data_IF_602771148726
#
_entry.id   IF_602771148726
#
_cell.length_a   1.000
_cell.length_b   1.000
_cell.length_c   1.000
_cell.angle_alpha   90.00
_cell.angle_beta   90.00
_cell.angle_gamma   90.00
#
_symmetry.space_group_name_H-M   'P 1'
#
loop_
_entity.id
_entity.type
_entity.pdbx_description
1 polymer ?
#
# COMPACT_ATOMS: atom_id res chain seq x y z
N UNK A 1 -9.94 -15.53 11.75
CA UNK A 1 -10.88 -14.90 11.33
C UNK A 1 -10.98 -13.46 10.89
N UNK A 2 -10.67 -12.63 10.22
CA UNK A 2 -10.87 -10.87 9.61
C UNK A 2 -11.88 -10.56 8.84
N UNK A 3 -12.17 -11.03 8.13
CA UNK A 3 -13.56 -10.78 7.54
C UNK A 3 -14.41 -12.37 6.70
N UNK A 4 -15.25 -11.83 6.36
CA UNK A 4 -15.96 -13.18 5.11
C UNK A 4 -16.12 -12.70 4.00
N UNK A 5 -15.64 -13.71 2.59
CA UNK A 5 -15.62 -13.77 1.97
C UNK A 5 -17.41 -14.18 1.19
N UNK A 6 -18.43 -13.26 0.64
CA UNK A 6 -19.73 -13.79 0.31
C UNK A 6 -19.63 -14.62 -1.07
N UNK A 7 -21.12 -14.88 -1.61
CA UNK A 7 -20.75 -15.97 -2.41
C UNK A 7 -21.06 -15.36 -4.31
N UNK A 8 -20.65 -14.15 -4.16
CA UNK A 8 -20.37 -12.91 -5.11
C UNK A 8 -18.90 -13.02 -5.11
N UNK A 9 -17.95 -13.59 -4.09
CA UNK A 9 -16.69 -13.19 -4.10
C UNK A 9 -16.37 -11.92 -3.28
N UNK A 10 -17.01 -11.36 -3.02
CA UNK A 10 -16.70 -10.08 -2.61
C UNK A 10 -16.27 -9.62 -1.07
N UNK A 11 -15.55 -9.51 -0.43
CA UNK A 11 -14.97 -9.31 1.12
C UNK A 11 -15.98 -8.50 1.63
N UNK A 12 -16.81 -8.94 3.27
CA UNK A 12 -17.57 -8.20 3.89
C UNK A 12 -16.44 -8.11 5.43
N UNK A 13 -17.32 -6.99 6.29
CA UNK A 13 -16.76 -7.09 7.34
C UNK A 13 -17.49 -8.15 8.50
N UNK A 14 -16.94 -8.28 9.44
CA UNK A 14 -17.69 -9.63 10.12
C UNK A 14 -18.71 -8.52 10.80
N UNK A 15 -18.93 -7.19 11.09
CA UNK A 15 -20.21 -6.36 11.28
C UNK A 15 -21.13 -6.30 10.21
N UNK A 16 -20.80 -6.80 9.08
CA UNK A 16 -22.17 -7.11 8.10
C UNK A 16 -23.30 -7.76 8.36
N UNK A 17 -24.29 -7.09 8.31
CA UNK A 17 -25.85 -7.95 8.60
C UNK A 17 -26.53 -7.52 7.06
N UNK A 18 -26.70 -8.56 6.70
CA UNK A 18 -27.41 -8.98 5.50
C UNK A 18 -28.98 -8.88 5.34
N UNK A 19 -30.06 -8.70 4.68
CA UNK A 19 -31.13 -8.58 5.21
C UNK A 19 -31.66 -10.05 4.79
N UNK A 20 -30.78 -10.99 4.18
CA UNK A 20 -31.41 -12.62 3.80
C UNK A 20 -30.51 -13.64 4.27
N UNK A 21 -30.52 -14.81 4.55
CA UNK A 21 -29.55 -15.97 4.69
C UNK A 21 -28.87 -15.90 3.73
N UNK A 22 -27.48 -15.88 3.94
CA UNK A 22 -26.51 -15.59 3.02
C UNK A 22 -25.31 -16.92 3.33
N UNK A 23 -25.02 -17.52 2.29
CA UNK A 23 -23.42 -18.53 2.80
C UNK A 23 -22.12 -17.56 2.19
N UNK A 24 -21.16 -17.94 3.71
CA UNK A 24 -20.02 -16.87 3.64
C UNK A 24 -18.72 -17.47 3.73
N UNK A 25 -17.90 -17.64 2.62
CA UNK A 25 -16.74 -18.22 3.50
C UNK A 25 -15.66 -17.34 4.17
N UNK A 26 -15.31 -18.12 5.90
CA UNK A 26 -14.20 -16.97 6.69
C UNK A 26 -13.14 -17.05 5.92
N UNK A 27 -12.28 -15.51 6.32
CA UNK A 27 -10.72 -15.21 6.03
C UNK A 27 -10.11 -15.10 6.89
N UNK A 28 -9.26 -15.68 6.73
CA UNK A 28 -8.05 -16.24 7.87
C UNK A 28 -7.04 -14.75 7.46
N UNK A 29 -6.61 -14.38 8.81
CA UNK A 29 -5.66 -13.49 8.66
C UNK A 29 -3.96 -13.25 8.25
N UNK A 30 -3.81 -15.26 7.91
CA UNK A 30 -2.70 -15.58 7.00
C UNK A 30 -2.38 -15.67 5.27
N UNK A 31 -4.02 -15.17 5.34
CA UNK A 31 -4.69 -15.34 3.80
C UNK A 31 -3.85 -14.08 2.95
N UNK A 32 -4.00 -14.28 2.18
CA UNK A 32 -3.51 -12.75 0.58
C UNK A 32 -4.36 -11.68 1.44
N UNK A 33 -5.98 -12.07 1.21
CA UNK A 33 -6.79 -11.63 1.60
C UNK A 33 -7.11 -10.97 2.71
N UNK A 34 -6.75 -11.71 3.74
CA UNK A 34 -6.67 -11.40 5.26
C UNK A 34 -5.30 -10.13 5.47
N UNK A 35 -4.31 -10.52 5.29
CA UNK A 35 -2.91 -9.55 5.10
C UNK A 35 -3.74 -8.45 3.83
N UNK A 36 -4.06 -8.10 3.16
CA UNK A 36 -4.58 -7.41 2.77
C UNK A 36 -5.99 -6.36 3.42
N UNK A 37 -6.67 -6.68 4.00
CA UNK A 37 -7.43 -6.16 4.89
C UNK A 37 -6.63 -5.88 6.04
N UNK A 38 -5.67 -6.39 6.86
CA UNK A 38 -5.09 -5.74 7.93
C UNK A 38 -4.28 -4.64 7.49
N UNK A 39 -3.28 -4.71 6.12
CA UNK A 39 -3.02 -3.79 5.99
C UNK A 39 -3.75 -2.28 5.90
N UNK A 40 -4.71 -2.28 4.67
CA UNK A 40 -5.62 -1.54 4.78
C UNK A 40 -6.39 -0.97 6.08
N UNK A 41 -6.41 -1.50 7.13
CA UNK A 41 -6.79 -1.03 8.41
C UNK A 41 -5.90 -0.32 9.36
N UNK A 42 -4.47 -0.90 8.88
CA UNK A 42 -3.33 0.05 8.90
C UNK A 42 -2.73 0.91 8.52
N UNK A 43 -3.20 1.54 7.30
CA UNK A 43 -3.23 2.35 7.03
C UNK A 43 -4.45 3.55 7.65
N UNK A 44 -5.47 3.43 7.91
CA UNK A 44 -6.26 4.13 8.84
C UNK A 44 -5.41 4.09 10.01
N UNK A 45 -5.03 3.17 10.86
CA UNK A 45 -4.04 3.68 12.33
C UNK A 45 -3.59 4.62 11.85
N UNK A 46 -2.49 4.40 11.02
CA UNK A 46 -1.38 5.18 10.73
C UNK A 46 -2.09 6.58 10.33
N UNK A 47 -3.01 6.98 9.50
CA UNK A 47 -3.52 8.34 9.38
C UNK A 47 -4.09 8.58 10.23
N UNK A 48 -4.85 7.98 11.44
CA UNK A 48 -5.09 8.67 12.96
C UNK A 48 -4.30 9.36 13.53
N UNK A 49 -3.00 7.93 13.48
CA UNK A 49 -1.68 8.64 14.16
C UNK A 49 -1.50 10.07 13.68
N UNK A 50 -0.99 10.14 12.18
CA UNK A 50 -1.02 11.48 11.42
C UNK A 50 -1.45 12.71 12.09
N UNK A 51 -3.04 12.44 12.02
CA UNK A 51 -3.57 13.61 12.35
C UNK A 51 -3.95 13.90 13.46
N UNK A 52 -3.44 13.38 14.87
CA UNK A 52 -3.07 13.27 16.51
C UNK A 52 -1.78 14.20 16.06
N UNK A 53 -1.01 14.01 15.74
CA UNK A 53 0.36 14.12 15.95
C UNK A 53 0.34 16.13 15.05
N UNK A 54 0.05 15.52 14.01
CA UNK A 54 0.37 16.75 12.78
C UNK A 54 -1.43 17.26 12.88
N UNK A 55 -1.88 18.31 13.21
CA UNK A 55 -3.31 18.40 13.29
C UNK A 55 -4.14 19.11 11.72
N UNK A 56 -2.79 19.84 11.15
CA UNK A 56 -3.38 20.63 9.73
C UNK A 56 -2.63 19.51 8.61
N UNK A 57 -2.57 18.30 8.80
CA UNK A 57 -2.17 17.39 7.70
C UNK A 57 -3.60 17.23 7.26
N UNK A 58 -3.64 16.78 5.89
CA UNK A 58 -4.34 16.55 5.04
C UNK A 58 -4.61 15.13 4.50
N UNK A 59 -5.48 14.38 4.31
CA UNK A 59 -5.92 13.13 4.13
C UNK A 59 -5.62 12.87 2.26
N UNK A 60 -4.90 11.77 2.05
CA UNK A 60 -4.85 11.76 0.35
C UNK A 60 -5.74 10.23 0.65
N UNK A 61 -4.97 9.24 0.13
CA UNK A 61 -5.15 7.74 -0.08
C UNK A 61 -4.47 6.92 0.37
N UNK A 62 -5.11 5.96 1.07
CA UNK A 62 -4.24 4.75 2.36
C UNK A 62 -4.66 3.34 1.37
N UNK A 63 -4.32 2.70 0.17
CA UNK A 63 -4.50 1.56 0.02
C UNK A 63 -3.24 0.24 0.59
N UNK A 64 -3.82 -0.65 0.54
CA UNK A 64 -2.81 -2.15 0.63
C UNK A 64 -2.54 -2.10 -0.46
N UNK A 65 -1.14 -2.54 -0.62
CA UNK A 65 0.21 -3.08 -1.47
C UNK A 65 0.30 -4.69 -1.22
N UNK A 66 0.90 -4.93 -2.46
CA UNK A 66 1.69 -6.34 -1.84
C UNK A 66 3.22 -5.98 -0.82
N UNK A 67 3.05 -7.22 0.22
CA UNK A 67 3.85 -6.88 1.02
C UNK A 67 3.41 -5.45 2.36
N UNK A 68 2.47 -4.58 1.80
CA UNK A 68 2.62 -3.63 3.00
C UNK A 68 1.24 -3.00 2.60
N UNK A 69 1.63 -1.64 3.04
CA UNK A 69 0.54 0.02 2.82
C UNK A 69 1.63 1.26 2.32
N UNK A 70 0.49 2.00 2.50
CA UNK A 70 0.96 3.55 2.31
C UNK A 70 -0.01 4.46 2.69
N UNK A 71 0.29 5.62 2.87
CA UNK A 71 -0.77 6.93 2.75
C UNK A 71 -0.35 8.17 2.79
N UNK A 72 -1.21 8.88 1.90
CA UNK A 72 -0.85 10.17 1.26
C UNK A 72 -1.20 11.11 2.18
N UNK A 73 -0.10 12.51 2.45
CA UNK A 73 -0.38 13.21 3.38
C UNK A 73 -0.01 14.55 2.49
N UNK A 74 -1.11 15.38 2.77
CA UNK A 74 -0.33 16.78 2.61
C UNK A 74 0.08 17.20 4.19
N UNK A 75 1.41 17.97 3.81
CA UNK A 75 1.91 18.52 5.59
C UNK A 75 2.83 19.38 4.94
N UNK A 76 3.20 20.45 6.03
CA UNK A 76 4.17 21.19 5.78
C UNK A 76 5.21 21.26 5.39
N UNK A 77 6.02 20.18 6.17
CA UNK A 77 6.76 20.00 6.33
C UNK A 77 7.25 18.25 5.89
N UNK A 78 8.73 17.84 4.96
CA UNK A 78 8.53 15.93 4.98
C UNK A 78 8.70 15.72 6.25
N UNK A 79 8.24 14.31 6.84
CA UNK A 79 8.15 13.17 7.24
C UNK A 79 10.07 13.10 7.50
N UNK A 80 10.52 13.13 8.93
CA UNK A 80 11.59 12.81 9.12
C UNK A 80 11.71 11.29 9.80
N UNK A 81 13.00 10.74 9.60
CA UNK A 81 12.71 9.07 10.47
C UNK A 81 12.19 9.15 11.86
N UNK A 82 12.23 10.36 12.60
CA UNK A 82 12.02 10.76 14.20
C UNK A 82 10.73 10.97 13.97
N UNK A 83 10.09 11.45 12.92
CA UNK A 83 8.66 11.27 12.54
C UNK A 83 7.73 9.65 12.98
N UNK A 84 8.77 9.03 11.81
CA UNK A 84 8.42 8.05 11.59
C UNK A 84 8.25 7.45 12.81
N UNK A 85 9.41 7.03 14.12
CA UNK A 85 9.32 6.23 15.01
C UNK A 85 8.49 6.94 16.27
N UNK A 86 7.55 7.75 16.25
CA UNK A 86 7.06 8.62 16.94
C UNK A 86 5.55 8.38 16.55
N UNK A 87 5.55 8.34 15.30
CA UNK A 87 3.95 7.77 14.67
C UNK A 87 3.92 6.07 15.18
N UNK A 88 5.14 5.69 14.32
CA UNK A 88 5.04 4.13 15.30
C UNK A 88 4.44 4.01 16.64
N UNK A 89 5.13 4.32 17.43
CA UNK A 89 4.62 4.48 18.92
C UNK A 89 3.14 4.95 18.76
N UNK A 90 2.65 6.00 18.43
CA UNK A 90 0.68 6.62 18.25
C UNK A 90 0.29 5.51 17.63
N UNK A 91 0.84 4.84 16.51
CA UNK A 91 -0.34 3.97 16.25
C UNK A 91 -0.21 2.77 17.09
N UNK A 92 0.91 2.22 17.95
CA UNK A 92 0.78 1.08 18.89
C UNK A 92 -0.12 1.63 20.17
N UNK A 93 -0.17 2.49 20.73
CA UNK A 93 -1.05 3.15 21.48
C UNK A 93 -2.88 3.16 20.64
N UNK A 94 -2.57 3.17 19.84
CA UNK A 94 -4.26 2.85 18.92
C UNK A 94 -4.53 1.59 18.74
N UNK A 95 -3.86 0.60 19.01
CA UNK A 95 -4.02 -0.87 18.55
C UNK A 95 -4.20 -1.10 19.86
N UNK A 96 -3.30 -0.67 21.07
CA UNK A 96 -3.57 -1.75 22.50
C UNK A 96 -4.86 -0.80 22.91
N UNK A 97 -5.60 0.15 22.45
CA UNK A 97 -6.76 0.73 22.52
C UNK A 97 -7.90 -0.44 22.37
N UNK A 98 -7.29 -0.77 20.68
CA UNK A 98 -8.58 -2.13 20.40
C UNK A 98 -10.16 -1.06 20.07
N UNK A 99 -9.44 -0.16 19.01
CA UNK A 99 -11.08 0.58 18.72
C UNK A 99 -11.48 -0.04 17.62
N UNK A 100 -12.90 -0.18 17.22
CA UNK A 100 -14.02 -0.86 16.41
C UNK A 100 -13.78 0.09 15.16
N UNK A 101 -13.91 -0.91 14.25
CA UNK A 101 -13.99 -0.22 12.89
C UNK A 101 -15.11 -0.52 12.51
N UNK A 102 -15.77 0.77 11.94
CA UNK A 102 -17.58 0.64 12.20
C UNK A 102 -18.09 1.73 10.60
N UNK A 103 -18.39 0.77 9.64
CA UNK A 103 -19.03 1.00 8.27
C UNK A 103 -19.73 1.81 8.65
N UNK A 104 -20.31 3.15 7.60
CA UNK A 104 -20.98 4.15 7.81
C UNK A 104 -21.80 4.69 6.30
N UNK A 105 -22.23 4.55 5.75
CA UNK A 105 -22.79 5.26 4.65
C UNK A 105 -23.50 6.50 4.92
N UNK A 106 -23.07 7.37 3.88
CA UNK A 106 -23.29 8.46 3.81
C UNK A 106 -25.09 8.79 2.95
N UNK A 107 -25.79 9.58 3.93
CA UNK A 107 -27.26 9.46 3.37
C UNK A 107 -27.35 10.65 2.17
N UNK A 108 -26.29 11.09 1.68
CA UNK A 108 -25.88 12.12 0.89
C UNK A 108 -24.08 12.40 0.30
N UNK A 109 -23.70 12.91 -1.27
CA UNK A 109 -22.90 13.41 -1.23
C UNK A 109 -23.02 14.48 -0.42
N UNK A 110 -24.00 15.34 -0.31
CA UNK A 110 -23.37 16.48 0.33
C UNK A 110 -23.19 16.71 2.01
N UNK A 111 -23.95 15.39 2.31
CA UNK A 111 -23.80 15.07 3.96
C UNK A 111 -22.15 15.00 4.07
N UNK A 112 -21.87 13.95 2.62
CA UNK A 112 -20.41 13.68 3.13
C UNK A 112 -19.47 14.76 2.83
N UNK A 113 -19.73 15.90 1.79
CA UNK A 113 -19.11 16.99 1.74
C UNK A 113 -18.93 17.76 2.44
N UNK A 114 -20.00 17.91 3.45
CA UNK A 114 -20.11 18.68 4.68
C UNK A 114 -18.94 18.00 5.68
N UNK A 115 -19.16 17.08 6.40
CA UNK A 115 -18.34 16.52 6.84
C UNK A 115 -17.04 16.04 6.64
N UNK A 116 -16.57 16.44 5.77
CA UNK A 116 -15.24 16.41 4.78
C UNK A 116 -14.59 17.33 4.84
N UNK A 117 -15.10 18.96 4.65
CA UNK A 117 -15.11 19.86 4.57
C UNK A 117 -13.41 20.13 4.69
N UNK A 118 -12.64 19.46 5.49
CA UNK A 118 -11.49 19.97 5.65
C UNK A 118 -10.51 19.21 4.87
N UNK A 119 -11.26 18.39 4.19
CA UNK A 119 -10.19 17.14 3.26
C UNK A 119 -10.27 17.52 2.16
N UNK A 120 -9.58 18.15 1.37
CA UNK A 120 -9.35 18.95 0.05
C UNK A 120 -9.55 17.85 -0.97
N UNK A 121 -8.51 16.70 -0.42
CA UNK A 121 -8.56 15.39 -1.22
C UNK A 121 -9.71 14.46 -1.33
N UNK A 122 -10.49 14.41 -0.09
CA UNK A 122 -11.50 13.77 -0.03
C UNK A 122 -12.32 14.42 -1.11
N UNK A 123 -12.77 15.57 -0.98
CA UNK A 123 -13.54 16.53 -1.20
C UNK A 123 -13.74 15.80 -2.90
N UNK A 124 -12.69 15.84 -3.95
CA UNK A 124 -12.11 15.58 -4.81
C UNK A 124 -12.30 13.93 -5.27
N UNK A 125 -12.07 13.46 -4.98
CA UNK A 125 -12.64 11.87 -5.00
C UNK A 125 -14.39 11.47 -4.64
N UNK A 126 -14.94 12.72 -4.15
CA UNK A 126 -16.02 12.40 -3.90
C UNK A 126 -16.76 13.21 -5.10
N UNK A 127 -16.09 14.38 -6.02
CA UNK A 127 -16.97 14.76 -7.02
C UNK A 127 -16.35 14.08 -8.62
N UNK A 128 -15.40 13.22 -8.06
CA UNK A 128 -14.77 12.16 -9.32
C UNK A 128 -15.56 11.32 -9.76
N UNK A 129 -16.42 11.85 -11.41
CA UNK A 129 -16.84 11.48 -12.03
C UNK A 129 -16.11 9.65 -12.50
N UNK A 130 -14.90 9.94 -12.78
CA UNK A 130 -14.17 9.22 -14.05
C UNK A 130 -14.88 7.62 -13.73
N UNK A 131 -15.26 7.19 -12.80
CA UNK A 131 -15.59 5.98 -12.52
C UNK A 131 -14.98 5.14 -12.07
N UNK A 132 -15.07 3.33 -12.38
CA UNK A 132 -14.39 1.99 -12.36
C UNK A 132 -13.28 2.31 -12.46
N UNK A 133 -12.63 3.07 -13.27
CA UNK A 133 -10.93 2.43 -13.73
C UNK A 133 -10.04 2.96 -13.61
N UNK A 134 -10.09 3.88 -12.38
CA UNK A 134 -8.84 4.54 -11.12
C UNK A 134 -8.99 3.66 -10.18
N UNK A 135 -7.89 3.09 -9.63
CA UNK A 135 -7.50 2.04 -8.61
C UNK A 135 -7.57 3.58 -7.28
N UNK A 136 -7.51 4.71 -7.42
CA UNK A 136 -7.61 5.36 -6.53
C UNK A 136 -8.92 5.68 -5.88
N UNK A 137 -10.05 6.01 -7.33
CA UNK A 137 -11.10 6.26 -7.32
C UNK A 137 -12.21 4.53 -6.94
N UNK A 138 -11.61 3.71 -7.24
CA UNK A 138 -12.04 2.40 -6.81
C UNK A 138 -12.19 2.18 -5.33
N UNK A 139 -11.03 2.64 -4.39
CA UNK A 139 -11.02 2.44 -3.34
C UNK A 139 -11.88 3.39 -2.17
N UNK A 140 -12.45 4.74 -2.87
CA UNK A 140 -13.80 5.59 -2.52
C UNK A 140 -15.26 5.79 -3.09
N UNK A 141 -14.52 5.59 -4.84
CA UNK A 141 -15.76 5.17 -5.37
C UNK A 141 -16.88 4.34 -5.34
N UNK A 142 -17.98 4.44 -6.06
CA UNK A 142 -19.09 2.95 -6.09
C UNK A 142 -20.81 4.07 -5.99
N UNK A 143 -21.44 2.79 -5.71
CA UNK A 143 -22.78 3.31 -6.01
C UNK A 143 -23.10 3.83 -4.82
N UNK A 144 -22.32 3.42 -3.40
CA UNK A 144 -22.81 4.07 -1.80
C UNK A 144 -21.25 4.80 -1.38
N UNK A 145 -20.96 6.30 -1.11
CA UNK A 145 -20.11 6.64 -0.10
C UNK A 145 -20.15 6.20 1.41
N UNK A 146 -19.41 5.88 1.19
CA UNK A 146 -18.99 5.24 2.74
C UNK A 146 -17.89 5.68 3.61
N UNK A 147 -17.73 6.11 5.16
CA UNK A 147 -16.81 6.14 5.56
C UNK A 147 -16.75 4.55 6.59
N UNK A 148 -15.30 4.88 7.15
CA UNK A 148 -15.13 3.56 8.41
C UNK A 148 -14.56 4.74 9.55
N UNK A 149 -15.37 4.60 10.25
CA UNK A 149 -15.17 5.34 11.95
C UNK A 149 -14.62 4.34 12.94
N UNK A 150 -13.44 4.54 13.51
CA UNK A 150 -13.17 4.20 14.83
C UNK A 150 -13.79 4.33 15.79
N UNK A 151 -13.98 3.42 16.91
CA UNK A 151 -15.33 3.59 18.10
C UNK A 151 -14.48 3.02 18.83
N UNK A 152 -14.45 4.05 19.87
CA UNK A 152 -13.97 3.91 21.29
C UNK A 152 -14.72 2.43 21.77
N UNK A 153 -14.15 1.26 22.03
CA UNK A 153 -14.59 -0.12 22.40
C UNK A 153 -15.24 -0.07 23.42
N UNK A 154 -15.59 0.70 24.44
CA UNK A 154 -16.26 0.92 25.49
C UNK A 154 -16.91 2.38 25.45
N UNK A 155 -16.91 3.20 25.25
CA UNK A 155 -18.31 4.17 25.28
C UNK A 155 -18.58 4.46 23.86
N UNK A 156 -18.41 3.59 22.56
CA UNK A 156 -18.82 3.89 21.25
C UNK A 156 -18.89 5.08 20.58
N UNK A 157 -18.10 6.07 20.98
CA UNK A 157 -17.74 7.23 20.52
C UNK A 157 -16.88 7.64 19.17
N UNK A 158 -16.82 8.31 18.90
CA UNK A 158 -16.16 7.95 17.47
C UNK A 158 -15.23 8.78 17.77
N UNK A 159 -13.97 8.36 17.74
CA UNK A 159 -12.12 8.36 17.95
C UNK A 159 -11.63 9.59 16.33
N UNK A 160 -11.86 9.04 15.38
CA UNK A 160 -11.78 9.31 14.31
C UNK A 160 -12.68 8.38 13.05
N UNK A 161 -12.52 8.54 11.79
CA UNK A 161 -12.78 8.63 10.53
C UNK A 161 -12.32 8.52 9.09
N UNK A 162 -12.67 8.28 8.16
CA UNK A 162 -12.21 8.54 6.93
C UNK A 162 -12.98 8.26 5.98
N UNK A 163 -12.91 8.57 4.76
CA UNK A 163 -14.13 8.13 3.42
C UNK A 163 -12.79 6.82 2.84
N UNK A 164 -14.10 5.68 3.18
CA UNK A 164 -12.93 4.41 2.39
C UNK A 164 -14.66 3.06 2.24
N UNK A 165 -14.16 2.47 1.20
CA UNK A 165 -15.27 1.56 0.69
C UNK A 165 -14.86 0.02 1.70
N UNK A 166 -13.58 0.15 2.21
CA UNK A 166 -13.39 -1.01 3.31
C UNK A 166 -13.22 -2.39 1.95
N UNK A 167 -13.42 -3.49 2.98
CA UNK A 167 -13.76 -3.66 4.34
C UNK A 167 -12.56 -3.44 4.82
N UNK A 168 -12.59 -3.64 6.31
CA UNK A 168 -11.42 -3.31 7.50
C UNK A 168 -11.74 -4.84 8.48
N UNK A 169 -10.79 -4.80 9.44
CA UNK A 169 -11.24 -5.68 10.68
C UNK A 169 -11.78 -5.54 11.65
N UNK A 170 -12.33 -6.33 12.41
CA UNK A 170 -13.54 -5.67 13.42
C UNK A 170 -12.62 -4.88 14.47
N UNK A 171 -11.53 -4.75 14.93
CA UNK A 171 -10.90 -3.78 15.87
C UNK A 171 -9.76 -3.98 15.69
N UNK A 172 -8.88 -3.11 15.68
CA UNK A 172 -7.26 -2.36 15.57
C UNK A 172 -6.35 -3.40 16.22
N UNK A 173 -6.96 -4.34 17.47
CA UNK A 173 -6.17 -5.45 17.61
C UNK A 173 -5.92 -6.52 16.94
N UNK A 174 -6.42 -6.74 15.84
CA UNK A 174 -5.92 -7.61 15.06
C UNK A 174 -4.99 -7.07 13.82
N UNK A 175 -4.25 -5.92 14.11
CA UNK A 175 -2.72 -5.79 13.91
C UNK A 175 -1.87 -5.85 14.84
N UNK A 176 -1.28 -7.59 14.77
CA UNK A 176 -0.41 -7.54 15.77
C UNK A 176 1.19 -7.04 16.00
N UNK A 177 1.43 -6.91 13.96
CA UNK A 177 2.56 -6.44 13.89
C UNK A 177 2.55 -5.62 12.78
N UNK A 178 3.51 -4.42 12.95
CA UNK A 178 3.97 -3.75 11.77
C UNK A 178 4.93 -2.83 11.71
N UNK A 179 5.20 -2.25 10.83
CA UNK A 179 6.57 -1.92 11.02
C UNK A 179 6.40 -0.23 9.70
N UNK A 180 6.51 0.76 9.95
CA UNK A 180 6.51 2.16 9.25
C UNK A 180 8.18 2.18 8.63
N UNK A 181 8.61 1.77 7.15
CA UNK A 181 9.66 1.86 6.76
C UNK A 181 10.16 2.88 5.94
N UNK A 182 9.68 3.52 5.34
CA UNK A 182 10.08 5.11 4.80
C UNK A 182 9.02 6.48 4.77
N UNK A 183 9.55 7.65 4.31
CA UNK A 183 8.65 8.27 3.64
C UNK A 183 9.19 8.29 2.08
N UNK A 184 8.31 9.63 1.60
CA UNK A 184 8.83 9.89 0.16
C UNK A 184 7.76 10.94 -0.53
N UNK A 185 8.10 11.91 -1.17
CA UNK A 185 7.28 12.51 -1.86
C UNK A 185 6.81 11.87 -2.92
N UNK A 186 5.17 12.30 -3.42
CA UNK A 186 4.54 11.29 -4.28
C UNK A 186 3.55 12.87 -4.63
N UNK A 187 3.15 12.82 -6.01
CA UNK A 187 2.39 13.55 -6.22
C UNK A 187 1.16 13.31 -6.36
N UNK A 188 0.11 13.81 -6.24
CA UNK A 188 -1.30 13.43 -5.89
C UNK A 188 -1.64 12.63 -7.18
N UNK A 189 -2.47 11.78 -7.22
CA UNK A 189 -2.82 10.69 -8.55
C UNK A 189 -1.66 10.74 -9.56
N UNK A 190 -0.41 10.44 -9.41
CA UNK A 190 1.00 10.42 -9.74
C UNK A 190 1.30 11.38 -11.03
N UNK A 191 0.60 12.39 -10.95
CA UNK A 191 0.16 13.38 -12.17
C UNK A 191 1.58 14.54 -11.39
N UNK A 192 2.46 14.46 -11.86
CA UNK A 192 3.51 15.82 -11.69
C UNK A 192 2.95 17.27 -11.72
N UNK A 193 2.17 17.61 -12.00
CA UNK A 193 1.08 19.06 -12.50
C UNK A 193 0.56 18.85 -10.96
N UNK A 194 0.29 18.43 -10.21
CA UNK A 194 -0.70 17.80 -8.89
C UNK A 194 0.04 18.20 -7.81
N UNK A 195 -0.65 18.82 -6.64
CA UNK A 195 0.48 18.44 -5.32
C UNK A 195 1.06 17.38 -5.04
N UNK A 196 2.19 18.26 -4.18
CA UNK A 196 3.53 17.20 -3.73
C UNK A 196 2.96 16.85 -2.80
N UNK A 197 2.61 15.62 -2.05
CA UNK A 197 2.02 14.84 -1.07
C UNK A 197 3.64 14.06 -0.14
N UNK A 198 3.17 14.17 1.07
CA UNK A 198 4.32 12.57 1.37
C UNK A 198 3.55 11.93 1.69
N UNK A 199 4.09 10.57 1.24
CA UNK A 199 4.18 9.16 1.46
C UNK A 199 4.54 8.40 2.85
N UNK A 200 4.11 7.93 3.34
CA UNK A 200 4.69 7.11 4.61
C UNK A 200 4.31 5.65 3.87
N UNK A 201 5.41 4.87 4.13
CA UNK A 201 5.13 3.43 3.36
C UNK A 201 5.11 2.56 5.01
N UNK A 202 4.41 1.69 4.93
CA UNK A 202 4.39 0.17 6.08
C UNK A 202 4.44 -0.71 5.63
N UNK A 203 4.53 -1.75 6.73
CA UNK A 203 4.04 -3.04 6.26
C UNK A 203 3.27 -3.58 7.73
N UNK A 204 2.46 -4.44 6.98
CA UNK A 204 1.68 -5.14 8.46
C UNK A 204 1.63 -6.68 8.25
N UNK A 205 1.53 -7.40 9.54
CA UNK A 205 2.08 -8.82 9.37
C UNK A 205 0.55 -9.43 10.38
N UNK A 206 0.34 -10.90 9.67
CA UNK A 206 -0.89 -11.40 11.20
C UNK A 206 0.27 -12.36 11.91
N UNK A 207 1.45 -11.77 12.50
CA UNK A 207 2.13 -12.28 13.75
C UNK A 207 3.58 -11.29 13.51
N UNK A 208 4.18 -11.26 15.03
CA UNK A 208 5.56 -10.58 15.09
C UNK A 208 6.57 -11.40 14.00
N UNK A 209 6.27 -13.07 14.00
CA UNK A 209 7.61 -13.59 13.44
C UNK A 209 7.30 -13.27 11.89
N UNK A 210 6.01 -13.43 11.28
CA UNK A 210 5.96 -12.90 10.35
C UNK A 210 6.60 -11.70 9.76
N UNK A 211 6.25 -10.70 10.47
CA UNK A 211 6.98 -9.37 9.97
C UNK A 211 8.81 -9.29 10.37
N UNK A 212 9.08 -10.27 10.94
CA UNK A 212 10.83 -10.22 11.58
C UNK A 212 11.17 -11.02 10.47
N UNK A 213 10.58 -11.97 9.57
CA UNK A 213 10.90 -12.85 8.49
C UNK A 213 10.94 -11.81 7.25
N UNK A 214 9.70 -11.21 7.19
CA UNK A 214 9.75 -10.38 5.94
C UNK A 214 11.00 -8.99 6.04
N UNK A 215 11.46 -8.31 7.13
CA UNK A 215 12.36 -7.64 7.35
C UNK A 215 13.89 -7.98 7.27
N UNK A 216 13.41 -9.41 7.67
CA UNK A 216 15.08 -10.06 7.43
C UNK A 216 15.30 -9.92 5.92
N UNK A 217 14.55 -11.29 5.04
CA UNK A 217 14.38 -10.79 3.58
C UNK A 217 14.54 -9.36 2.90
N UNK A 218 14.24 -8.06 3.53
CA UNK A 218 14.26 -6.50 2.80
C UNK A 218 16.10 -6.81 3.15
N UNK A 219 16.23 -7.08 4.49
CA UNK A 219 17.79 -6.43 4.05
C UNK A 219 18.96 -7.64 3.91
N UNK A 220 18.03 -9.05 3.88
CA UNK A 220 19.25 -9.75 2.77
C UNK A 220 18.93 -9.50 1.43
N UNK A 221 17.56 -8.78 0.98
CA UNK A 221 17.70 -8.11 -0.60
C UNK A 221 18.54 -6.61 -0.41
N UNK A 222 19.09 -5.79 0.20
CA UNK A 222 19.64 -4.60 0.43
C UNK A 222 20.81 -5.11 0.21
N UNK A 223 21.42 -6.68 1.08
CA UNK A 223 22.72 -6.72 1.26
C UNK A 223 23.29 -7.91 -0.12
N UNK A 224 21.92 -8.26 -0.79
CA UNK A 224 22.40 -8.35 -2.07
C UNK A 224 22.20 -7.61 -3.32
N UNK A 225 22.41 -6.59 -3.24
CA UNK A 225 22.23 -5.55 -4.05
C UNK A 225 23.07 -5.65 -5.09
N UNK A 226 22.49 -5.87 -6.87
CA UNK A 226 23.38 -5.96 -7.72
C UNK A 226 24.34 -4.78 -7.76
N UNK A 227 24.01 -3.63 -7.46
CA UNK A 227 24.76 -2.14 -7.50
C UNK A 227 26.11 -2.38 -6.68
N UNK A 228 25.71 -2.71 -5.42
CA UNK A 228 26.65 -3.53 -4.61
C UNK A 228 27.70 -4.15 -4.99
N UNK A 229 26.92 -5.60 -5.15
CA UNK A 229 27.75 -6.77 -5.86
C UNK A 229 28.66 -6.43 -6.87
N UNK A 230 28.33 -6.51 -7.54
CA UNK A 230 28.40 -5.64 -8.96
C UNK A 230 29.86 -4.97 -8.85
N UNK A 231 29.80 -4.23 -8.16
CA UNK A 231 31.12 -3.35 -7.80
C UNK A 231 32.31 -4.06 -6.99
N UNK A 232 32.12 -4.75 -5.66
CA UNK A 232 32.43 -5.51 -4.87
C UNK A 232 33.40 -6.72 -5.80
N UNK A 233 32.35 -7.54 -6.59
CA UNK A 233 32.76 -8.23 -7.60
C UNK A 233 33.28 -7.94 -8.80
N UNK A 234 33.51 -6.61 -9.37
CA UNK A 234 33.81 -6.38 -10.48
C UNK A 234 33.26 -6.86 -11.68
N UNK A 235 32.12 -6.33 -11.58
CA UNK A 235 31.25 -7.59 -12.63
C UNK A 235 30.70 -6.48 -13.74
N UNK A 236 30.74 -4.89 -13.61
CA UNK A 236 30.56 -3.31 -14.37
C UNK A 236 30.64 -2.79 -13.86
N UNK A 237 30.50 -1.81 -14.40
CA UNK A 237 30.85 -0.29 -14.23
C UNK A 237 29.72 0.64 -15.36
N UNK A 238 29.61 1.77 -14.76
CA UNK A 238 28.95 2.96 -15.70
C UNK A 238 29.88 3.84 -16.25
N UNK A 239 30.84 3.92 -17.20
CA UNK A 239 31.41 4.95 -17.57
C UNK A 239 30.67 6.41 -18.08
N UNK A 240 31.13 7.96 -17.38
CA UNK A 240 30.38 8.57 -17.62
C UNK A 240 30.72 8.93 -19.18
N UNK A 241 31.66 8.52 -20.02
CA UNK A 241 32.31 8.66 -21.29
C UNK A 241 31.23 7.66 -21.99
N UNK A 242 30.71 6.99 -21.84
CA UNK A 242 29.69 5.92 -22.75
C UNK A 242 28.17 7.08 -22.49
N UNK A 243 27.93 7.01 -21.80
CA UNK A 243 27.15 8.37 -21.26
C UNK A 243 25.53 7.48 -20.21
N UNK A 244 25.27 7.83 -19.81
CA UNK A 244 24.25 7.45 -18.45
C UNK A 244 23.38 6.65 -18.39
N UNK A 245 23.53 5.78 -18.06
CA UNK A 245 22.63 4.10 -18.29
C UNK A 245 23.17 3.36 -18.97
N UNK A 246 24.26 3.17 -19.29
CA UNK A 246 25.17 2.55 -20.38
C UNK A 246 26.02 1.26 -19.34
N UNK A 247 25.99 0.20 -18.72
CA UNK A 247 26.75 -0.96 -18.21
C UNK A 247 27.93 -1.34 -19.45
N UNK A 248 29.06 -1.15 -19.24
CA UNK A 248 30.19 -2.26 -19.31
C UNK A 248 30.31 -3.34 -18.74
N UNK A 249 30.22 -4.08 -19.50
CA UNK A 249 30.29 -5.33 -18.65
C UNK A 249 31.86 -6.20 -18.63
N UNK A 250 32.48 -5.79 -17.59
CA UNK A 250 33.73 -6.60 -16.99
C UNK A 250 33.93 -8.21 -17.04
N UNK A 251 35.10 -8.53 -17.65
CA UNK A 251 35.52 -10.21 -17.85
C UNK A 251 34.78 -10.97 -16.81
N UNK A 252 34.49 -10.92 -15.47
CA UNK A 252 33.56 -11.44 -14.49
C UNK A 252 32.34 -11.65 -15.44
N UNK A 253 31.62 -10.13 -15.65
CA UNK A 253 30.40 -9.61 -15.81
C UNK A 253 29.64 -10.43 -16.78
N UNK A 254 30.83 -10.06 -18.07
CA UNK A 254 30.79 -10.44 -19.03
C UNK A 254 30.42 -12.50 -19.63
N UNK A 255 31.05 -13.01 -18.06
CA UNK A 255 30.85 -14.85 -18.48
C UNK A 255 29.38 -14.83 -17.67
N UNK A 256 29.13 -14.30 -16.73
CA UNK A 256 27.66 -14.15 -16.13
C UNK A 256 26.66 -13.87 -16.78
N UNK A 257 26.56 -12.65 -17.75
CA UNK A 257 25.98 -12.52 -18.70
C UNK A 257 25.39 -13.28 -19.86
N UNK A 258 26.82 -13.84 -20.25
CA UNK A 258 26.56 -14.81 -21.62
C UNK A 258 26.03 -16.19 -20.84
N UNK A 259 26.08 -16.86 -19.68
CA UNK A 259 25.75 -17.99 -19.10
C UNK A 259 24.10 -17.70 -18.45
N UNK A 260 23.52 -16.52 -18.28
CA UNK A 260 22.16 -15.99 -18.73
C UNK A 260 21.43 -16.11 -19.93
N UNK A 261 21.79 -15.38 -20.88
CA UNK A 261 21.45 -15.32 -22.17
C UNK A 261 21.31 -16.83 -22.68
N UNK A 262 22.26 -17.67 -22.68
CA UNK A 262 22.59 -19.03 -22.89
C UNK A 262 21.10 -19.89 -22.25
N UNK A 263 21.33 -19.68 -20.75
CA UNK A 263 20.49 -20.59 -20.09
C UNK A 263 18.85 -20.35 -20.86
N UNK A 264 18.83 -19.16 -21.03
CA UNK A 264 17.57 -18.56 -21.57
C UNK A 264 17.04 -18.99 -22.68
N UNK A 265 18.29 -18.54 -23.94
CA UNK A 265 17.85 -19.27 -24.98
C UNK A 265 17.53 -20.73 -24.88
N UNK A 266 18.20 -21.40 -24.48
CA UNK A 266 18.17 -23.11 -24.62
C UNK A 266 16.81 -23.24 -23.62
N UNK A 267 16.17 -22.44 -22.76
CA UNK A 267 14.96 -22.95 -22.13
C UNK A 267 13.62 -22.32 -23.30
N UNK A 268 13.65 -21.56 -24.03
CA UNK A 268 13.16 -20.80 -24.96
C UNK A 268 12.97 -22.17 -26.35
N UNK A 269 14.04 -22.17 -26.60
CA UNK A 269 13.90 -23.73 -27.82
C UNK A 269 13.29 -25.07 -27.07
N UNK A 270 13.99 -25.26 -25.93
CA UNK A 270 13.37 -26.35 -25.20
C UNK A 270 11.48 -26.50 -25.29
N UNK A 271 11.21 -24.63 -25.04
CA UNK A 271 9.78 -24.60 -25.36
C UNK A 271 8.96 -24.31 -26.69
N UNK A 272 9.61 -24.49 -27.10
CA UNK A 272 9.65 -24.68 -29.13
C UNK A 272 9.51 -22.98 -29.66
N UNK A 273 10.04 -22.41 -28.93
CA UNK A 273 10.04 -20.83 -29.31
C UNK A 273 11.51 -20.68 -30.56
N UNK A 274 11.16 -19.67 -31.71
CA UNK A 274 12.27 -19.44 -33.07
C UNK A 274 12.79 -18.34 -32.50
N UNK A 275 14.22 -17.86 -32.76
CA UNK A 275 14.87 -16.64 -32.96
C UNK A 275 14.55 -15.91 -33.80
N UNK A 276 14.28 -14.95 -33.89
CA UNK A 276 14.87 -14.09 -35.24
C UNK A 276 15.69 -12.74 -34.49
N UNK A 277 16.47 -12.46 -35.61
CA UNK A 277 17.38 -11.07 -35.38
C UNK A 277 16.44 -9.85 -35.92
N UNK A 278 16.00 -8.69 -35.37
CA UNK A 278 15.12 -8.25 -36.31
C UNK A 278 16.51 -7.08 -36.08
N UNK A 279 17.04 -5.38 -37.13
CA UNK A 279 17.35 -4.30 -36.54
C UNK A 279 16.89 -3.38 -35.69
N UNK A 280 18.11 -2.93 -34.76
CA UNK A 280 17.88 -2.01 -34.08
C UNK A 280 17.40 -0.62 -34.69
N UNK A 281 17.45 -0.09 -35.27
CA UNK A 281 16.89 0.87 -35.78
C UNK A 281 15.78 0.65 -36.44
N UNK A 282 14.45 1.24 -36.32
CA UNK A 282 13.35 0.67 -37.60
C UNK A 282 12.93 2.54 -37.50
N UNK A 283 12.30 2.24 -39.15
CA UNK A 283 11.33 3.57 -39.57
C UNK A 283 10.08 3.64 -38.68
N UNK A 284 9.68 5.21 -38.34
CA UNK A 284 8.49 5.29 -37.59
C UNK A 284 7.47 4.94 -38.51
#
# INVERSE_FOLDING_TARGET
VVVVRDAEGRLRDLSWAPDEDVEVTPVAADTEDGRSVIRHSAAHVLAQAVQAMFPDAKLGIGPPITDGFYYDFEVAEPFTPEDLEALEKRMRQIVKQGQLFSRRVFESKDQARHELAGEPYKLELIDDKSGADDPEVMEVGGDELTAYDNLNPRTREREWGDLCRGPHIPTTRYIPAFKLTRSSAAYWRGDQNNASLQRIYGTAWETQEALDRHLELIEEAQRRDHRRVGAELDLFSFPDELGSGLPVFHPKGGIVRRELEEYSRRKHIEAGYEFVNTPHITKE
#
